data_IF_746379715761
#
_entry.id   IF_746379715761
#
_cell.length_a   1.000
_cell.length_b   1.000
_cell.length_c   1.000
_cell.angle_alpha   90.00
_cell.angle_beta   90.00
_cell.angle_gamma   90.00
#
_symmetry.space_group_name_H-M   'P 1'
#
loop_
_entity.id
_entity.type
_entity.pdbx_description
1 polymer ?
#
# COMPACT_ATOMS: atom_id res chain seq x y z
N UNK A 1 -13.61 2.74 20.22
CA UNK A 1 -14.15 4.10 20.86
C UNK A 1 -13.66 5.22 20.75
N UNK A 2 -13.46 5.99 19.58
CA UNK A 2 -12.80 6.98 19.10
C UNK A 2 -12.88 8.34 20.23
N UNK A 3 -11.50 8.69 20.74
CA UNK A 3 -11.69 10.16 21.76
C UNK A 3 -11.26 10.94 20.95
N UNK A 4 -12.20 12.05 20.83
CA UNK A 4 -12.08 13.40 20.43
C UNK A 4 -11.89 14.33 21.20
N UNK A 5 -11.31 14.92 21.39
CA UNK A 5 -11.85 16.25 22.40
C UNK A 5 -13.54 16.66 22.05
N UNK A 6 -14.06 17.15 22.94
CA UNK A 6 -15.39 18.13 23.07
C UNK A 6 -15.26 19.46 22.43
N UNK A 7 -16.51 19.39 21.41
CA UNK A 7 -16.11 20.44 20.45
C UNK A 7 -17.34 21.16 21.38
N UNK A 8 -17.56 22.67 21.41
CA UNK A 8 -18.67 23.37 21.70
C UNK A 8 -18.89 24.37 20.97
N UNK A 9 -20.16 24.34 20.60
CA UNK A 9 -20.99 25.13 20.18
C UNK A 9 -20.92 26.58 19.64
N UNK A 10 -20.68 26.94 20.94
CA UNK A 10 -20.35 28.22 21.44
C UNK A 10 -18.91 28.78 20.78
N UNK A 11 -17.94 28.25 21.22
CA UNK A 11 -17.22 28.49 21.26
C UNK A 11 -16.50 28.79 19.51
N UNK A 12 -15.51 29.97 19.40
CA UNK A 12 -15.16 29.81 18.03
C UNK A 12 -14.56 29.21 17.01
N UNK A 13 -14.69 29.16 16.00
CA UNK A 13 -14.13 27.95 14.89
C UNK A 13 -12.70 27.95 15.37
N UNK A 14 -11.88 29.06 15.80
CA UNK A 14 -9.92 28.67 15.98
C UNK A 14 -9.95 28.60 16.92
N UNK A 15 -10.77 28.39 18.20
CA UNK A 15 -10.35 27.57 19.56
C UNK A 15 -10.47 26.52 19.68
N UNK A 16 -11.91 25.66 18.73
CA UNK A 16 -12.15 24.32 18.65
C UNK A 16 -11.04 24.04 17.56
N UNK A 17 -10.22 24.47 16.62
CA UNK A 17 -9.34 24.00 15.71
C UNK A 17 -7.97 23.98 16.90
N UNK A 18 -7.82 25.02 17.74
CA UNK A 18 -6.43 24.70 18.95
C UNK A 18 -6.80 23.23 19.42
N UNK A 19 -8.17 22.98 19.96
CA UNK A 19 -8.47 21.98 20.48
C UNK A 19 -8.20 20.47 19.86
N UNK A 20 -8.62 20.96 18.62
CA UNK A 20 -8.88 19.48 17.94
C UNK A 20 -6.85 19.55 17.56
N UNK A 21 -5.90 20.40 17.56
CA UNK A 21 -4.54 20.04 16.76
C UNK A 21 -3.81 19.66 18.13
N UNK A 22 -4.08 19.92 19.81
CA UNK A 22 -3.91 19.73 20.72
C UNK A 22 -4.30 18.13 21.76
N UNK A 23 -5.41 18.00 21.27
CA UNK A 23 -6.07 17.11 21.78
C UNK A 23 -5.88 15.46 21.13
N UNK A 24 -6.01 14.26 21.63
CA UNK A 24 -6.12 13.13 21.02
C UNK A 24 -7.17 13.28 19.96
N UNK A 25 -6.30 12.95 18.98
CA UNK A 25 -6.47 12.46 17.47
C UNK A 25 -7.64 11.04 17.56
N UNK A 26 -8.20 10.18 18.55
CA UNK A 26 -8.80 9.19 18.19
C UNK A 26 -7.26 7.90 18.98
N UNK A 27 -8.48 6.91 20.05
CA UNK A 27 -7.79 5.74 20.59
C UNK A 27 -8.32 4.60 20.39
N UNK A 28 -7.32 4.04 19.72
CA UNK A 28 -7.60 2.44 19.16
C UNK A 28 -6.86 1.33 19.99
N UNK A 29 -7.95 0.67 20.95
CA UNK A 29 -7.23 -0.25 21.38
C UNK A 29 -7.92 -1.41 20.52
N UNK A 30 -7.22 -2.45 19.91
CA UNK A 30 -7.81 -3.67 19.74
C UNK A 30 -7.17 -4.77 20.30
N UNK A 31 -7.70 -5.74 20.24
CA UNK A 31 -7.78 -6.71 20.97
C UNK A 31 -7.82 -7.70 20.06
N UNK A 32 -7.39 -8.53 19.44
CA UNK A 32 -7.84 -9.71 17.86
C UNK A 32 -7.68 -10.59 19.15
N UNK A 33 -9.08 -11.40 19.31
CA UNK A 33 -8.94 -13.02 19.33
C UNK A 33 -9.27 -13.56 18.11
N UNK A 34 -7.91 -14.30 17.74
CA UNK A 34 -7.48 -15.23 16.93
C UNK A 34 -6.98 -15.80 16.90
N UNK A 35 -6.89 -17.39 16.28
CA UNK A 35 -5.88 -18.21 17.08
C UNK A 35 -4.91 -18.12 15.36
N UNK A 36 -3.51 -17.33 15.97
CA UNK A 36 -2.74 -17.07 14.60
C UNK A 36 -1.93 -18.48 14.34
N UNK A 37 -1.98 -18.31 13.34
CA UNK A 37 -1.11 -19.46 12.24
C UNK A 37 -0.51 -18.80 11.25
N UNK A 38 1.00 -18.47 11.66
CA UNK A 38 1.98 -17.72 11.19
C UNK A 38 1.96 -18.27 9.53
N UNK A 39 1.82 -20.02 9.33
CA UNK A 39 2.25 -20.03 8.29
C UNK A 39 0.81 -19.99 7.11
N UNK A 40 -0.24 -20.12 7.84
CA UNK A 40 -1.40 -19.90 6.90
C UNK A 40 -1.38 -18.25 6.59
N UNK A 41 -1.40 -17.50 7.13
CA UNK A 41 -1.18 -15.86 7.16
C UNK A 41 -0.45 -15.89 6.06
N UNK A 42 0.71 -15.83 6.15
CA UNK A 42 1.86 -16.25 5.09
C UNK A 42 1.49 -16.47 3.68
N UNK A 43 0.84 -17.49 3.83
CA UNK A 43 0.47 -18.20 2.50
C UNK A 43 -0.85 -17.80 1.84
N UNK A 44 -1.58 -17.06 2.74
CA UNK A 44 -3.05 -16.45 2.28
C UNK A 44 -2.47 -14.91 1.71
N UNK A 45 -0.95 -14.20 2.61
CA UNK A 45 -0.59 -12.96 2.02
C UNK A 45 -0.20 -13.11 0.47
N UNK A 46 0.77 -14.01 0.36
CA UNK A 46 1.63 -14.99 -0.72
C UNK A 46 0.31 -15.03 -2.13
N UNK A 47 -0.56 -15.44 -1.57
CA UNK A 47 -1.51 -15.73 -2.86
C UNK A 47 -2.50 -14.82 -3.23
N UNK A 48 -2.66 -13.97 -2.30
CA UNK A 48 -3.26 -12.61 -2.30
C UNK A 48 -2.13 -11.64 -3.43
N UNK A 49 -0.41 -11.39 -2.64
CA UNK A 49 0.36 -10.95 -3.45
C UNK A 49 0.47 -11.46 -5.32
N UNK A 50 -0.02 -12.87 -5.16
CA UNK A 50 0.72 -13.66 -6.45
C UNK A 50 -0.90 -13.44 -7.38
N UNK A 51 -1.60 -13.05 -6.83
CA UNK A 51 -3.35 -12.84 -7.71
C UNK A 51 -3.04 -11.46 -8.14
N UNK A 52 -2.69 -10.09 -7.20
CA UNK A 52 -2.45 -8.90 -7.25
C UNK A 52 -1.17 -9.06 -8.68
N UNK A 53 0.02 -9.51 -9.06
CA UNK A 53 0.79 -9.60 -9.70
C UNK A 53 0.62 -9.91 -11.25
N UNK A 54 -0.41 -11.51 -11.18
CA UNK A 54 -1.11 -11.52 -12.31
C UNK A 54 -2.03 -11.10 -13.02
N UNK A 55 -2.80 -10.23 -12.24
CA UNK A 55 -3.61 -9.03 -13.07
C UNK A 55 -2.51 -7.45 -13.24
N UNK A 56 -1.28 -7.51 -13.13
CA UNK A 56 -0.65 -6.46 -13.08
C UNK A 56 0.27 -6.81 -14.19
N UNK A 57 0.82 -8.18 -14.95
CA UNK A 57 0.95 -9.56 -15.83
C UNK A 57 -0.13 -9.01 -17.15
N UNK A 58 -1.72 -9.10 -16.55
CA UNK A 58 -2.74 -9.02 -17.34
C UNK A 58 -2.89 -7.96 -17.89
N UNK A 59 -2.76 -6.74 -17.14
CA UNK A 59 -2.73 -5.87 -18.10
C UNK A 59 -1.79 -4.84 -18.55
N UNK A 60 -0.44 -5.49 -18.21
CA UNK A 60 0.77 -5.34 -18.99
C UNK A 60 0.35 -6.13 -20.55
N UNK A 61 -0.14 -6.84 -20.55
CA UNK A 61 -0.27 -7.39 -21.54
C UNK A 61 -1.01 -7.00 -22.42
N UNK A 62 -1.86 -6.09 -22.21
CA UNK A 62 -3.17 -4.93 -22.69
C UNK A 62 -2.25 -3.93 -23.25
N UNK A 63 -0.83 -3.44 -23.03
CA UNK A 63 -0.01 -2.45 -23.36
C UNK A 63 0.68 -3.04 -24.43
N UNK A 64 1.51 -2.16 -25.32
CA UNK A 64 2.55 -2.04 -25.98
C UNK A 64 3.76 -2.08 -25.17
N UNK A 65 3.72 -2.40 -23.97
CA UNK A 65 5.41 -2.22 -23.25
C UNK A 65 5.70 -3.72 -23.55
N UNK A 66 7.15 -3.67 -24.23
CA UNK A 66 7.96 -5.02 -24.49
C UNK A 66 9.71 -4.96 -24.13
N UNK A 67 9.73 -3.27 -23.32
CA UNK A 67 11.35 -3.07 -23.17
C UNK A 67 11.27 -3.69 -21.50
N UNK A 68 12.85 -3.89 -21.11
CA UNK A 68 12.96 -3.99 -19.15
C UNK A 68 12.70 -3.25 -18.76
N UNK A 69 13.08 -1.78 -19.22
CA UNK A 69 12.56 -0.61 -18.08
C UNK A 69 10.78 -0.49 -18.69
N UNK A 70 10.10 -0.56 -19.73
CA UNK A 70 8.60 -0.16 -19.92
C UNK A 70 8.02 -1.10 -18.67
N UNK A 71 8.30 -2.33 -18.72
CA UNK A 71 7.97 -3.11 -17.79
C UNK A 71 7.88 -2.98 -16.81
N UNK A 72 9.45 -2.52 -15.75
CA UNK A 72 9.56 -1.86 -14.65
C UNK A 72 9.30 -0.74 -14.22
N UNK A 73 8.65 0.08 -14.87
CA UNK A 73 8.27 1.46 -15.07
C UNK A 73 7.02 1.31 -14.67
N UNK A 74 5.72 0.13 -15.66
CA UNK A 74 4.82 -0.37 -15.49
C UNK A 74 4.07 -0.83 -14.15
N UNK A 75 5.12 -1.70 -13.40
CA UNK A 75 5.00 -2.26 -12.31
C UNK A 75 5.25 -1.57 -11.30
N UNK A 76 6.47 -0.31 -11.51
CA UNK A 76 6.69 0.50 -10.30
C UNK A 76 5.57 1.71 -10.29
N UNK A 77 4.72 2.14 -11.44
CA UNK A 77 3.33 2.84 -11.15
C UNK A 77 2.74 2.43 -10.48
N UNK A 78 1.98 0.87 -11.12
CA UNK A 78 1.24 -0.15 -10.46
C UNK A 78 1.49 -0.41 -9.05
N UNK A 79 2.48 -0.65 -8.46
CA UNK A 79 2.88 -0.42 -6.78
C UNK A 79 2.30 0.62 -6.19
N UNK A 80 2.88 1.76 -6.66
CA UNK A 80 2.60 3.36 -6.15
C UNK A 80 1.15 3.29 -6.10
N UNK A 81 0.18 2.97 -7.42
CA UNK A 81 -1.51 3.41 -6.74
C UNK A 81 -1.69 2.41 -6.06
N UNK A 82 -1.09 1.20 -5.95
CA UNK A 82 -1.86 -0.14 -4.95
C UNK A 82 -1.37 0.54 -3.51
N UNK A 83 -0.10 1.20 -3.31
CA UNK A 83 -0.12 1.55 -1.89
C UNK A 83 -0.36 2.81 -1.43
N UNK A 84 -1.08 3.65 -2.67
CA UNK A 84 -1.76 5.20 -1.80
C UNK A 84 -3.06 4.75 -1.90
N UNK A 85 -3.24 3.74 -2.40
CA UNK A 85 -5.28 3.91 -2.39
C UNK A 85 -5.79 3.53 -0.55
N UNK A 86 -5.28 3.62 0.04
CA UNK A 86 -5.46 3.58 1.60
C UNK A 86 -4.13 4.19 2.61
N UNK A 87 -3.04 4.21 2.03
CA UNK A 87 -1.67 4.65 3.00
C UNK A 87 -1.49 6.12 3.08
N UNK A 88 -2.45 6.74 1.49
CA UNK A 88 -2.01 7.99 1.15
C UNK A 88 -3.22 8.82 2.65
N UNK A 89 -4.49 8.03 2.67
CA UNK A 89 -5.10 8.87 3.81
C UNK A 89 -4.71 8.76 5.32
N UNK A 90 -4.28 7.41 5.54
CA UNK A 90 -3.75 7.17 6.60
C UNK A 90 -2.57 8.00 7.21
N UNK A 91 -1.83 8.60 6.47
CA UNK A 91 -1.09 9.24 6.42
C UNK A 91 -0.98 10.93 6.67
N UNK A 92 -2.06 11.23 5.74
CA UNK A 92 -2.87 12.68 5.81
C UNK A 92 -3.99 13.08 6.54
N UNK A 93 -5.04 12.28 6.32
CA UNK A 93 -6.25 12.67 6.99
C UNK A 93 -6.51 11.94 8.38
N UNK A 94 -5.76 10.44 8.52
CA UNK A 94 -5.80 10.06 9.55
C UNK A 94 -4.67 10.23 10.75
N UNK A 95 -4.19 11.03 10.04
CA UNK A 95 -2.78 11.44 11.49
C UNK A 95 -1.87 10.44 11.36
N UNK A 96 -1.40 8.86 10.74
CA UNK A 96 -0.88 8.45 11.31
C UNK A 96 0.62 8.82 11.02
N UNK A 97 1.75 8.43 12.14
CA UNK A 97 2.93 8.97 11.78
C UNK A 97 3.70 7.79 10.49
N UNK A 98 4.20 9.50 9.62
CA UNK A 98 5.34 9.27 8.60
C UNK A 98 6.05 8.09 9.02
N UNK A 99 6.47 8.04 9.69
CA UNK A 99 7.72 6.48 10.41
C UNK A 99 6.79 5.37 10.51
N UNK A 100 5.87 5.59 10.66
CA UNK A 100 5.20 4.26 10.40
C UNK A 100 4.41 3.73 9.00
N UNK A 101 3.99 4.69 8.29
CA UNK A 101 2.97 4.86 6.95
C UNK A 101 4.29 4.57 6.08
N UNK A 102 5.21 5.51 5.92
CA UNK A 102 6.36 5.32 5.12
C UNK A 102 6.69 4.19 4.64
N UNK A 103 7.33 3.38 5.55
CA UNK A 103 8.00 1.95 5.62
C UNK A 103 7.22 1.36 5.18
N UNK A 104 5.81 1.02 5.77
CA UNK A 104 4.84 -0.10 4.97
C UNK A 104 4.25 0.54 3.76
N UNK A 105 4.19 1.78 3.82
CA UNK A 105 4.20 1.30 2.00
C UNK A 105 5.06 1.64 1.25
N UNK A 106 6.72 1.64 1.39
CA UNK A 106 7.93 1.25 0.43
C UNK A 106 8.03 -0.29 1.07
N UNK A 107 7.41 -1.05 1.33
CA UNK A 107 7.42 -2.56 1.50
C UNK A 107 6.68 -3.15 0.54
N UNK A 108 5.22 -2.43 0.45
CA UNK A 108 4.35 -3.15 -0.81
C UNK A 108 4.96 -2.56 -1.89
N UNK A 109 5.65 -1.22 -2.17
CA UNK A 109 6.30 -1.09 -3.34
C UNK A 109 6.85 -1.76 -3.87
N UNK A 110 7.89 -1.87 -2.92
CA UNK A 110 9.41 -3.35 -3.42
C UNK A 110 8.59 -4.65 -3.55
N UNK A 111 7.51 -4.73 -3.13
CA UNK A 111 6.69 -6.33 -3.55
C UNK A 111 6.54 -6.41 -4.95
N UNK A 112 6.19 -5.14 -5.61
CA UNK A 112 5.47 -4.96 -6.57
C UNK A 112 6.83 -4.86 -7.73
N UNK A 113 7.67 -3.94 -7.57
CA UNK A 113 9.09 -3.61 -8.15
C UNK A 113 9.63 -5.48 -8.41
N UNK A 114 9.65 -6.15 -7.42
CA UNK A 114 9.99 -7.68 -7.41
C UNK A 114 9.03 -8.57 -8.40
N UNK A 115 8.05 -8.59 -8.71
CA UNK A 115 7.38 -9.04 -9.72
C UNK A 115 7.67 -8.12 -10.85
N UNK A 116 7.75 -6.95 -11.05
CA UNK A 116 8.15 -6.33 -11.86
C UNK A 116 9.50 -6.80 -12.96
N UNK A 117 10.67 -7.09 -12.17
CA UNK A 117 11.81 -7.73 -12.69
C UNK A 117 11.77 -9.01 -12.61
N UNK A 118 11.01 -9.50 -12.30
CA UNK A 118 10.43 -11.24 -12.76
C UNK A 118 9.89 -11.15 -14.06
N UNK A 119 8.81 -10.38 -14.11
CA UNK A 119 8.47 -10.24 -15.62
C UNK A 119 9.61 -9.61 -16.39
N UNK A 120 9.89 -8.76 -16.36
CA UNK A 120 11.37 -8.30 -17.22
C UNK A 120 11.98 -8.80 -17.45
N UNK A 121 12.22 -9.95 -16.56
CA UNK A 121 13.61 -10.91 -17.09
C UNK A 121 12.83 -11.75 -18.02
N UNK A 122 11.45 -12.81 -17.58
CA UNK A 122 10.78 -13.35 -18.63
C UNK A 122 10.42 -12.94 -20.05
N UNK A 123 10.20 -12.02 -19.84
CA UNK A 123 9.98 -11.05 -21.63
C UNK A 123 11.64 -11.33 -22.41
N UNK A 124 12.58 -10.96 -21.54
CA UNK A 124 13.60 -10.88 -22.22
C UNK A 124 14.31 -12.27 -22.81
N UNK A 125 14.01 -13.11 -21.61
CA UNK A 125 14.03 -14.79 -21.82
C UNK A 125 13.57 -15.51 -23.21
N UNK A 126 12.48 -14.98 -23.48
CA UNK A 126 11.70 -15.26 -24.44
C UNK A 126 11.92 -14.25 -26.15
N UNK A 127 12.44 -13.08 -25.95
CA UNK A 127 13.18 -12.74 -26.85
C UNK A 127 14.57 -13.27 -27.49
N UNK A 128 15.18 -14.03 -26.58
CA UNK A 128 16.32 -14.35 -27.21
C UNK A 128 15.65 -16.53 -27.39
N UNK A 129 16.01 -16.38 -28.43
CA UNK A 129 15.78 -17.49 -28.97
C UNK A 129 16.62 -19.06 -28.42
N UNK A 130 15.97 -19.81 -28.39
CA UNK A 130 16.42 -20.90 -27.44
C UNK A 130 18.12 -21.65 -28.89
N UNK A 131 19.12 -21.48 -27.81
CA UNK A 131 19.97 -22.23 -28.63
C UNK A 131 19.86 -23.90 -29.10
#
# INVERSE_FOLDING_TARGET
>A
MYLYPRMEASASMEENERKLAAGPSGLLIYFPKRDFHFGRLLAVEFLIDLLQSLAAVYLLSLTRLRSRVGVLGFYAVAGLMAMAGTNLSYWNWYGFPAAYTLPYMFTGWVGYLAAGAVAAKMLAAKAEPSR
#
